data_IF_663921924208
#
_entry.id   IF_663921924208
#
_cell.length_a   1.000
_cell.length_b   1.000
_cell.length_c   1.000
_cell.angle_alpha   90.00
_cell.angle_beta   90.00
_cell.angle_gamma   90.00
#
_symmetry.space_group_name_H-M   'P 1'
#
loop_
_entity.id
_entity.type
_entity.pdbx_description
1 polymer ?
#
# COMPACT_ATOMS: atom_id res chain seq x y z
N UNK A 1 -17.29 19.94 -5.91
CA UNK A 1 -17.78 20.43 -7.63
C UNK A 1 -16.77 19.34 -8.48
N UNK A 2 -17.47 18.70 -8.79
CA UNK A 2 -17.11 17.52 -9.75
C UNK A 2 -16.54 17.33 -10.77
N UNK A 3 -16.44 18.61 -11.41
CA UNK A 3 -15.79 19.16 -12.71
C UNK A 3 -15.75 20.34 -13.14
N UNK A 4 -14.07 20.10 -13.47
CA UNK A 4 -13.68 21.12 -13.70
C UNK A 4 -13.64 21.15 -15.56
N UNK A 5 -14.07 21.24 -16.24
CA UNK A 5 -13.38 21.35 -17.80
C UNK A 5 -14.74 20.46 -18.51
N UNK A 6 -16.00 19.79 -18.10
CA UNK A 6 -16.61 19.35 -18.93
C UNK A 6 -17.40 19.76 -18.95
N UNK A 7 -18.35 20.59 -19.96
CA UNK A 7 -20.04 20.66 -19.88
C UNK A 7 -20.59 19.37 -20.38
N UNK A 8 -21.25 19.16 -19.26
CA UNK A 8 -22.87 17.98 -19.77
C UNK A 8 -23.71 18.80 -20.30
N UNK A 9 -24.10 19.74 -19.92
CA UNK A 9 -25.23 20.22 -20.67
C UNK A 9 -25.20 21.18 -22.21
N UNK A 10 -26.23 20.31 -22.85
CA UNK A 10 -26.18 21.47 -24.53
C UNK A 10 -26.26 22.77 -24.52
N UNK A 11 -26.80 23.13 -23.45
CA UNK A 11 -26.53 24.84 -23.53
C UNK A 11 -25.16 25.81 -22.55
N UNK A 12 -24.54 24.87 -21.96
CA UNK A 12 -23.51 25.48 -20.96
C UNK A 12 -22.20 25.99 -21.65
N UNK A 13 -21.13 27.11 -21.15
CA UNK A 13 -20.39 27.18 -21.94
C UNK A 13 -19.23 26.51 -20.48
N UNK A 14 -18.23 26.84 -21.63
CA UNK A 14 -16.94 25.58 -20.90
C UNK A 14 -16.81 26.72 -20.11
N UNK A 15 -15.89 26.32 -18.72
CA UNK A 15 -15.55 27.06 -17.59
C UNK A 15 -13.71 27.93 -17.79
N UNK A 16 -12.83 26.85 -18.99
CA UNK A 16 -11.87 27.05 -19.25
C UNK A 16 -11.53 27.50 -20.39
N UNK A 17 -12.03 27.11 -21.20
CA UNK A 17 -12.04 27.43 -22.42
C UNK A 17 -13.11 28.43 -23.18
N UNK A 18 -14.00 29.01 -22.51
CA UNK A 18 -15.32 29.95 -22.85
C UNK A 18 -15.97 28.77 -24.30
N UNK A 19 -16.01 28.10 -24.54
CA UNK A 19 -16.73 27.42 -25.67
C UNK A 19 -17.61 26.85 -25.80
N UNK A 20 -18.61 26.96 -26.07
CA UNK A 20 -20.17 25.96 -26.31
C UNK A 20 -20.04 24.28 -26.48
N UNK A 21 -20.78 24.21 -25.60
CA UNK A 21 -20.76 22.15 -25.16
C UNK A 21 -20.08 21.61 -26.55
N UNK A 22 -20.53 21.86 -27.67
CA UNK A 22 -20.38 21.60 -29.25
C UNK A 22 -19.16 21.57 -29.83
N UNK A 23 -18.22 23.20 -29.13
CA UNK A 23 -16.76 23.60 -29.69
C UNK A 23 -15.96 23.35 -29.17
N UNK A 24 -15.95 22.64 -27.45
CA UNK A 24 -15.46 22.37 -26.63
C UNK A 24 -14.52 21.03 -27.13
N UNK A 25 -13.29 20.70 -27.09
CA UNK A 25 -12.61 19.99 -27.75
C UNK A 25 -12.28 19.13 -25.90
N UNK A 26 -13.35 19.38 -25.29
CA UNK A 26 -12.36 18.81 -24.04
C UNK A 26 -11.63 19.14 -23.03
N UNK A 27 -11.01 19.06 -21.67
CA UNK A 27 -10.46 19.24 -20.48
C UNK A 27 -10.04 18.59 -19.60
N UNK A 28 -8.85 17.96 -19.65
CA UNK A 28 -8.39 17.14 -18.42
C UNK A 28 -8.90 18.15 -16.58
N UNK A 29 -10.05 17.20 -16.37
CA UNK A 29 -10.50 17.50 -15.29
C UNK A 29 -9.56 16.63 -14.07
N UNK A 30 -9.64 17.09 -12.51
CA UNK A 30 -9.22 16.13 -11.64
C UNK A 30 -10.35 16.14 -10.72
N UNK A 31 -10.75 14.74 -10.13
CA UNK A 31 -11.45 14.26 -8.98
C UNK A 31 -11.07 13.79 -7.73
N UNK A 32 -11.22 14.65 -6.76
CA UNK A 32 -10.72 14.35 -5.66
C UNK A 32 -10.91 13.39 -5.16
N UNK A 33 -10.46 12.36 -4.04
CA UNK A 33 -11.48 10.93 -4.02
C UNK A 33 -11.47 11.25 -2.23
N UNK A 34 -12.29 10.93 -2.02
CA UNK A 34 -12.46 11.09 -0.38
C UNK A 34 -11.69 9.84 0.90
N UNK A 35 -11.32 9.15 0.28
CA UNK A 35 -10.36 8.09 0.68
C UNK A 35 -8.60 7.89 -0.59
N UNK A 36 -8.10 7.91 0.23
CA UNK A 36 -6.79 7.43 -1.15
C UNK A 36 -7.13 6.12 -1.74
N UNK A 37 -6.81 5.41 -3.01
CA UNK A 37 -7.23 4.19 -3.69
C UNK A 37 -5.63 3.36 -4.05
N UNK A 38 -5.54 2.03 -3.71
CA UNK A 38 -4.30 2.06 -4.37
C UNK A 38 -4.17 2.03 -6.31
N UNK A 39 -3.38 2.49 -6.56
CA UNK A 39 -3.31 2.46 -8.21
C UNK A 39 -2.92 1.00 -8.51
N UNK A 40 -3.70 0.37 -9.65
CA UNK A 40 -3.57 -0.60 -10.34
C UNK A 40 -2.42 -1.14 -10.57
N UNK A 41 -1.06 -0.46 -11.11
CA UNK A 41 -0.42 -0.85 -11.44
C UNK A 41 0.80 -1.60 -10.45
N UNK A 42 0.02 -0.58 -8.96
CA UNK A 42 0.74 -1.27 -7.95
C UNK A 42 0.04 -2.21 -6.47
N UNK A 43 -0.79 -2.49 -7.37
CA UNK A 43 -1.61 -3.80 -6.43
C UNK A 43 -0.88 -4.88 -6.39
N UNK A 44 -0.21 -5.56 -6.82
CA UNK A 44 0.49 -7.04 -7.28
C UNK A 44 1.72 -6.57 -5.62
N UNK A 45 2.66 -4.90 -5.64
CA UNK A 45 3.16 -4.93 -4.92
C UNK A 45 2.97 -4.89 -3.56
N UNK A 46 2.07 -4.14 -3.38
CA UNK A 46 1.03 -3.44 -2.23
C UNK A 46 0.72 -4.94 -1.71
N UNK A 47 0.11 -6.12 -1.97
CA UNK A 47 0.13 -7.78 -2.21
C UNK A 47 1.32 -8.14 -1.39
N UNK A 48 2.51 -8.14 -1.91
CA UNK A 48 3.46 -8.69 -1.76
C UNK A 48 4.13 -7.95 -0.48
N UNK A 49 4.47 -6.38 -0.18
CA UNK A 49 4.99 -5.82 0.98
C UNK A 49 4.12 -5.77 1.98
N UNK A 50 2.66 -5.64 2.06
CA UNK A 50 2.00 -5.00 3.08
C UNK A 50 1.82 -6.25 4.07
N UNK A 51 2.01 -7.70 4.01
CA UNK A 51 2.41 -9.12 5.23
C UNK A 51 3.74 -9.08 5.35
N UNK A 52 4.66 -8.11 5.24
CA UNK A 52 6.14 -8.05 5.50
C UNK A 52 6.39 -7.10 6.63
N UNK A 53 5.11 -6.33 7.12
CA UNK A 53 5.49 -5.43 7.21
C UNK A 53 4.52 -5.47 8.56
N UNK A 54 5.37 -4.67 9.86
CA UNK A 54 4.49 -4.81 11.13
C UNK A 54 3.90 -3.90 11.14
N UNK A 55 2.19 -3.46 11.36
CA UNK A 55 0.79 -3.03 10.99
C UNK A 55 1.04 -1.67 12.20
N UNK A 56 2.22 -1.76 13.34
CA UNK A 56 2.07 -0.51 14.11
C UNK A 56 3.37 0.02 14.63
N UNK A 57 5.05 -0.72 14.26
CA UNK A 57 5.58 0.39 14.07
C UNK A 57 5.99 0.36 12.46
N UNK A 58 5.53 0.03 11.30
CA UNK A 58 5.32 0.02 9.81
C UNK A 58 7.21 0.30 9.10
N UNK A 59 7.44 -0.94 10.19
CA UNK A 59 8.97 -1.41 9.43
C UNK A 59 8.89 -3.38 8.99
N UNK A 60 9.65 -3.47 8.19
CA UNK A 60 9.87 -4.63 8.30
C UNK A 60 10.62 -5.51 10.05
N UNK A 61 9.76 -6.33 10.30
CA UNK A 61 9.98 -7.07 11.74
C UNK A 61 11.23 -8.08 12.20
N UNK A 62 12.34 -7.71 11.66
CA UNK A 62 13.28 -8.90 11.98
C UNK A 62 14.73 -8.39 12.43
N UNK A 63 15.10 -9.03 13.68
CA UNK A 63 16.62 -8.52 14.01
C UNK A 63 17.61 -7.63 13.31
N UNK A 64 18.47 -7.10 14.08
CA UNK A 64 19.07 -5.94 13.10
C UNK A 64 20.15 -6.97 12.65
N UNK A 65 20.74 -8.19 13.42
CA UNK A 65 21.17 -9.10 12.48
C UNK A 65 21.37 -9.11 11.45
N UNK A 66 20.21 -9.74 10.98
CA UNK A 66 19.70 -10.52 9.62
C UNK A 66 19.25 -8.95 8.99
N UNK A 67 18.97 -8.28 9.12
CA UNK A 67 19.03 -6.68 8.47
C UNK A 67 20.00 -6.53 7.81
N UNK A 68 21.13 -6.67 8.65
CA UNK A 68 22.98 -5.83 8.19
C UNK A 68 23.03 -7.52 6.73
N UNK A 69 22.45 -8.48 7.64
CA UNK A 69 23.27 -9.59 5.96
C UNK A 69 22.13 -9.26 4.90
N UNK A 70 20.77 -8.85 4.97
CA UNK A 70 19.76 -8.54 3.59
C UNK A 70 20.39 -7.31 2.90
N UNK A 71 21.22 -6.28 3.61
CA UNK A 71 21.72 -5.29 2.71
C UNK A 71 23.05 -5.37 1.70
N UNK A 72 23.57 -6.26 2.19
CA UNK A 72 24.52 -6.89 1.54
C UNK A 72 24.41 -7.87 0.58
N UNK A 73 22.86 -8.23 0.00
CA UNK A 73 22.30 -9.29 -0.82
C UNK A 73 21.55 -7.69 -1.99
N UNK A 74 21.36 -8.29 -3.36
CA UNK A 74 21.39 -7.55 -4.71
C UNK A 74 20.02 -7.17 -4.17
N UNK A 75 19.51 -5.96 -4.12
CA UNK A 75 17.96 -5.48 -4.16
C UNK A 75 16.96 -5.89 -4.92
N UNK A 76 16.87 -7.18 -5.73
CA UNK A 76 15.68 -7.57 -6.26
C UNK A 76 15.91 -9.23 -5.38
N UNK A 77 16.63 -9.57 -4.96
CA UNK A 77 16.69 -10.61 -4.23
C UNK A 77 16.03 -10.63 -2.71
N UNK A 78 16.08 -9.34 -2.00
CA UNK A 78 15.69 -8.56 -0.63
C UNK A 78 14.37 -9.33 -0.30
N UNK A 79 13.23 -8.65 -1.37
CA UNK A 79 11.95 -8.81 -0.89
C UNK A 79 12.00 -10.71 -0.45
N UNK A 80 12.57 -11.32 -1.48
CA UNK A 80 12.53 -12.73 -1.30
C UNK A 80 12.88 -13.28 0.00
N UNK A 81 14.15 -12.97 0.22
CA UNK A 81 14.94 -13.38 1.58
C UNK A 81 14.23 -13.05 2.86
N UNK A 82 13.22 -11.51 2.76
CA UNK A 82 12.66 -11.21 3.64
C UNK A 82 11.12 -11.92 4.30
N UNK A 83 10.73 -12.52 3.18
CA UNK A 83 9.51 -13.38 2.74
C UNK A 83 9.88 -14.74 3.81
N UNK A 84 10.80 -15.54 3.41
CA UNK A 84 11.42 -16.47 3.80
C UNK A 84 11.92 -16.21 5.20
N UNK A 85 12.11 -15.47 5.69
CA UNK A 85 12.83 -14.99 7.22
C UNK A 85 11.92 -15.07 7.77
N UNK A 86 10.64 -14.16 7.83
CA UNK A 86 9.67 -13.64 8.38
C UNK A 86 8.70 -15.30 8.10
N UNK A 87 8.67 -16.35 7.61
CA UNK A 87 7.75 -17.23 7.53
C UNK A 87 8.64 -18.06 8.18
N UNK A 88 10.21 -18.44 8.57
CA UNK A 88 10.91 -19.41 9.20
C UNK A 88 10.49 -18.89 10.89
N UNK A 89 10.57 -17.56 10.78
CA UNK A 89 10.56 -17.10 12.24
C UNK A 89 8.88 -17.13 12.53
N UNK A 90 7.95 -16.96 11.97
CA UNK A 90 6.28 -17.55 11.86
C UNK A 90 6.03 -18.93 12.19
N UNK A 91 6.91 -20.09 11.98
CA UNK A 91 6.61 -21.49 11.94
C UNK A 91 7.37 -21.89 13.30
N UNK A 92 8.04 -21.19 13.69
CA UNK A 92 8.87 -21.57 15.18
C UNK A 92 8.14 -22.30 16.33
N UNK A 93 7.10 -22.25 16.34
CA UNK A 93 5.51 -22.92 16.85
C UNK A 93 5.11 -22.86 18.17
N UNK A 94 5.44 -21.35 18.53
CA UNK A 94 4.35 -20.67 19.12
C UNK A 94 3.66 -19.38 18.45
N UNK A 95 2.34 -19.60 18.63
CA UNK A 95 1.29 -18.82 17.72
C UNK A 95 1.31 -16.87 17.74
N UNK A 96 2.98 -16.77 18.24
CA UNK A 96 2.98 -15.21 18.62
C UNK A 96 4.21 -14.95 18.14
N UNK A 97 4.21 -14.10 16.86
CA UNK A 97 4.93 -13.38 16.41
C UNK A 97 5.22 -12.25 16.83
N UNK A 98 6.59 -12.18 17.60
CA UNK A 98 6.45 -10.40 18.50
C UNK A 98 7.39 -9.90 17.67
N UNK A 99 7.04 -8.87 17.31
CA UNK A 99 8.17 -7.48 16.35
C UNK A 99 9.11 -7.36 17.30
N UNK A 100 10.62 -7.88 17.06
CA UNK A 100 11.57 -7.07 17.70
C UNK A 100 12.00 -5.78 17.75
N UNK A 101 11.33 -5.06 16.91
CA UNK A 101 11.54 -3.75 17.07
C UNK A 101 10.57 -2.67 18.06
N UNK A 102 9.48 -3.29 17.57
CA UNK A 102 7.97 -2.76 18.73
C UNK A 102 7.86 -3.55 19.82
N UNK A 103 8.02 -4.61 20.00
CA UNK A 103 7.46 -5.60 21.20
C UNK A 103 6.29 -5.73 21.08
N UNK A 104 5.23 -5.75 19.89
CA UNK A 104 4.08 -5.68 19.14
C UNK A 104 3.84 -6.74 19.14
N UNK A 105 2.92 -7.78 19.29
CA UNK A 105 2.51 -8.88 19.27
C UNK A 105 2.01 -8.42 17.63
N UNK A 106 2.77 -9.30 16.42
CA UNK A 106 2.48 -8.39 14.89
C UNK A 106 1.28 -9.68 14.35
N UNK A 107 0.27 -8.93 13.81
CA UNK A 107 -0.80 -9.86 13.64
C UNK A 107 -0.36 -10.03 11.92
N UNK A 108 -0.25 -11.30 11.31
CA UNK A 108 -0.34 -11.61 10.31
C UNK A 108 -0.95 -11.54 8.90
N UNK A 109 -0.87 -10.10 8.29
CA UNK A 109 -2.12 -9.87 7.43
C UNK A 109 -1.60 -10.14 5.66
N UNK A 110 -2.71 -11.14 5.80
CA UNK A 110 -3.36 -11.70 4.67
C UNK A 110 -4.09 -10.74 3.75
N UNK A 111 -3.78 -10.82 2.34
CA UNK A 111 -4.41 -10.17 1.34
C UNK A 111 -5.60 -11.22 0.98
N UNK A 112 -6.46 -10.95 0.93
CA UNK A 112 -7.45 -11.87 0.26
C UNK A 112 -8.27 -10.75 -0.25
N UNK A 113 -8.28 -11.20 -1.88
CA UNK A 113 -9.80 -10.24 -2.49
C UNK A 113 -8.92 -10.81 -4.16
N UNK A 114 -9.79 -10.42 -4.93
CA UNK A 114 -9.80 -10.38 -6.65
C UNK A 114 -10.14 -8.79 -7.04
N UNK A 115 -9.09 -8.17 -7.82
CA UNK A 115 -9.27 -7.11 -8.61
C UNK A 115 -10.79 -6.70 -8.89
N UNK A 116 -11.31 -5.45 -8.74
CA UNK A 116 -10.16 -4.49 -7.95
C UNK A 116 -11.20 -3.75 -6.52
N UNK A 117 -11.44 -4.66 -5.87
CA UNK A 117 -11.86 -4.28 -4.53
C UNK A 117 -11.30 -5.48 -3.54
N UNK A 118 -10.00 -4.77 -3.37
CA UNK A 118 -8.72 -5.50 -2.62
C UNK A 118 -9.47 -5.06 -1.65
N UNK A 119 -9.56 -6.08 -0.69
CA UNK A 119 -9.88 -6.20 0.85
C UNK A 119 -8.74 -6.99 1.81
N UNK A 120 -8.07 -6.52 2.49
CA UNK A 120 -6.98 -6.81 2.90
C UNK A 120 -7.49 -7.23 4.64
N UNK A 121 -7.25 -8.58 4.54
CA UNK A 121 -7.84 -9.61 6.36
C UNK A 121 -6.19 -8.92 6.89
N UNK A 122 -6.57 -9.36 7.97
CA UNK A 122 -5.35 -8.59 9.35
C UNK A 122 -6.56 -10.20 10.03
N UNK A 123 -5.24 -10.92 10.30
CA UNK A 123 -6.12 -12.09 11.31
C UNK A 123 -5.05 -11.85 12.87
N UNK A 124 -5.90 -11.56 13.59
CA UNK A 124 -5.24 -11.26 14.99
C UNK A 124 -5.37 -12.98 15.82
N UNK A 125 -3.93 -12.66 15.67
CA UNK A 125 -3.34 -14.37 16.03
C UNK A 125 -3.77 -14.47 17.40
N UNK A 126 -4.24 -13.67 18.35
CA UNK A 126 -4.03 -13.41 20.19
C UNK A 126 -5.46 -13.73 20.30
N UNK A 127 -6.10 -13.52 19.62
CA UNK A 127 -8.42 -13.44 19.34
C UNK A 127 -8.90 -14.14 18.28
N UNK A 128 -7.84 -15.17 17.73
CA UNK A 128 -8.57 -15.97 16.71
C UNK A 128 -9.45 -15.23 15.77
N UNK A 129 -9.47 -13.85 15.35
CA UNK A 129 -10.34 -12.94 14.56
C UNK A 129 -9.73 -12.59 13.77
N UNK A 130 -10.71 -12.84 12.31
CA UNK A 130 -10.14 -11.38 11.08
C UNK A 130 -11.25 -10.46 11.32
N UNK A 131 -10.06 -9.35 10.84
CA UNK A 131 -10.67 -8.21 10.58
C UNK A 131 -10.25 -7.51 9.31
N UNK A 132 -10.86 -6.21 8.97
CA UNK A 132 -10.68 -5.80 7.49
C UNK A 132 -9.66 -4.50 8.00
N UNK A 133 -8.22 -4.80 7.29
CA UNK A 133 -7.87 -3.18 6.91
C UNK A 133 -8.59 -2.48 5.48
N UNK A 134 -8.89 -1.07 6.20
CA UNK A 134 -9.09 -0.45 5.39
C UNK A 134 -8.15 0.11 4.85
N UNK A 135 -8.28 0.65 3.51
CA UNK A 135 -7.13 1.27 2.88
C UNK A 135 -6.49 2.55 2.90
N UNK A 136 -7.32 3.45 3.60
CA UNK A 136 -6.49 4.53 4.50
C UNK A 136 -5.57 3.94 5.55
N UNK A 137 -5.76 3.02 6.42
CA UNK A 137 -5.26 2.15 7.20
C UNK A 137 -3.46 1.61 6.38
N UNK A 138 -4.15 1.21 5.67
CA UNK A 138 -2.98 0.71 4.46
C UNK A 138 -1.48 1.59 3.82
N UNK A 139 -2.26 2.93 3.61
CA UNK A 139 -1.74 4.23 3.44
C UNK A 139 -1.15 4.66 4.15
N UNK A 140 -1.49 4.59 5.35
CA UNK A 140 -1.23 5.12 6.57
C UNK A 140 0.09 4.48 6.80
N UNK A 141 -0.11 2.84 6.90
CA UNK A 141 1.29 1.87 6.89
C UNK A 141 2.25 2.41 5.75
N UNK A 142 2.24 2.36 4.83
CA UNK A 142 2.86 2.74 3.44
C UNK A 142 3.75 4.01 3.93
N UNK A 143 3.05 4.98 4.02
CA UNK A 143 3.57 6.33 4.54
C UNK A 143 4.47 6.61 5.36
N UNK A 144 4.24 6.03 6.37
CA UNK A 144 5.50 5.81 7.98
C UNK A 144 6.03 4.37 7.57
N UNK A 145 6.30 3.81 6.27
CA UNK A 145 7.16 2.81 5.87
C UNK A 145 8.66 3.53 5.66
N UNK A 146 9.85 2.85 6.05
CA UNK A 146 10.68 3.66 6.16
C UNK A 146 12.04 2.33 5.60
N UNK A 147 11.78 1.23 5.75
CA UNK A 147 12.57 0.20 5.13
C UNK A 147 12.36 -0.18 3.64
N UNK A 148 12.37 1.08 2.81
CA UNK A 148 11.92 0.84 1.29
C UNK A 148 13.42 0.34 0.66
N UNK A 149 14.73 0.54 1.10
CA UNK A 149 15.92 0.14 0.15
C UNK A 149 16.05 -1.44 1.15
N UNK A 150 16.01 -1.42 2.03
CA UNK A 150 15.95 -3.05 2.62
C UNK A 150 14.99 -3.62 1.59
N UNK A 151 13.72 -4.02 0.75
CA UNK A 151 12.89 -4.41 0.32
C UNK A 151 13.02 -4.44 -0.91
N UNK A 152 14.41 -3.70 -1.49
CA UNK A 152 15.09 -3.79 -2.93
C UNK A 152 14.53 -2.24 -3.54
N UNK A 153 13.48 -1.52 -2.81
CA UNK A 153 12.51 -0.82 -3.76
C UNK A 153 13.62 0.66 -3.97
N UNK A 154 13.69 1.30 -4.66
CA UNK A 154 14.18 2.85 -5.07
C UNK A 154 13.36 3.95 -4.97
N UNK A 155 13.93 4.86 -5.02
CA UNK A 155 13.07 6.29 -5.11
C UNK A 155 12.32 6.66 -5.89
N UNK A 156 12.42 5.82 -7.55
CA UNK A 156 10.94 5.97 -8.51
C UNK A 156 10.29 5.01 -8.64
N UNK A 157 10.08 3.90 -7.27
CA UNK A 157 9.30 3.15 -6.96
C UNK A 157 9.28 3.00 -5.49
N UNK A 158 8.84 4.14 -4.86
CA UNK A 158 8.36 3.88 -3.41
C UNK A 158 6.72 3.94 -3.05
N UNK A 159 6.82 2.74 -2.16
CA UNK A 159 5.39 2.55 -1.90
C UNK A 159 4.63 3.70 -1.27
N UNK A 160 5.19 4.60 -0.69
CA UNK A 160 4.53 6.04 -0.35
C UNK A 160 3.73 6.28 -1.45
N UNK A 161 4.42 6.10 -3.07
CA UNK A 161 3.37 7.42 -4.12
C UNK A 161 2.34 5.41 -5.09
N UNK A 162 2.13 4.84 -4.06
CA UNK A 162 0.98 3.13 -4.56
C UNK A 162 -0.08 3.61 -4.42
N UNK A 163 -0.12 4.50 -4.02
CA UNK A 163 -1.86 5.20 -3.94
C UNK A 163 -1.70 6.48 -4.35
N UNK A 164 -3.13 6.83 -4.77
CA UNK A 164 -3.79 7.78 -4.79
C UNK A 164 -4.70 8.77 -4.45
N UNK A 165 -4.74 9.66 -4.45
CA UNK A 165 -5.87 10.75 -3.71
C UNK A 165 -6.82 11.44 -5.07
N UNK A 166 -6.33 11.77 -6.05
CA UNK A 166 -7.54 12.17 -6.87
C UNK A 166 -7.27 11.00 -8.26
N UNK A 167 -7.80 11.64 -8.67
CA UNK A 167 -8.41 11.07 -10.39
C UNK A 167 -8.41 11.96 -11.80
#
# INVERSE_FOLDING_TARGET
>A
SLFYGSTTSSSGVCAICNARSDTCPGHSGVISLPFPIPRAICVKEIKNLIPLICPICSRVPLPDDIREQIYKVEPHLRLKIIKNEIEKISNKGENMFVCPRCGSNTRLIKVIGQEPCMRFKIFDTFKNTEDFLNPIAIHRILNSFNDVELCGYNRNFDPKNWFTTCI
#
